data_IF_632524031610
#
_entry.id   IF_632524031610
#
_cell.length_a   1.000
_cell.length_b   1.000
_cell.length_c   1.000
_cell.angle_alpha   90.00
_cell.angle_beta   90.00
_cell.angle_gamma   90.00
#
_symmetry.space_group_name_H-M   'P 1'
#
loop_
_entity.id
_entity.type
_entity.pdbx_description
1 polymer ?
#
# COMPACT_ATOMS: atom_id res chain seq x y z
N UNK A 1 12.97 -4.11 5.46
CA UNK A 1 13.85 -2.68 5.09
C UNK A 1 14.56 -2.43 6.35
N UNK A 2 15.48 -1.27 6.05
CA UNK A 2 16.14 -0.64 7.56
C UNK A 2 16.28 0.77 7.09
N UNK A 3 15.56 1.71 8.01
CA UNK A 3 16.46 3.52 7.94
C UNK A 3 17.04 3.63 8.96
N UNK A 4 18.25 3.62 8.07
CA UNK A 4 19.32 4.38 9.61
C UNK A 4 19.32 5.99 9.65
N UNK A 5 19.08 7.21 10.64
CA UNK A 5 19.11 8.18 10.90
C UNK A 5 19.10 9.03 8.89
N UNK A 6 17.69 8.24 8.68
CA UNK A 6 17.49 9.11 6.90
C UNK A 6 16.74 10.47 7.25
N UNK A 7 17.36 11.23 6.55
CA UNK A 7 16.79 12.72 6.21
C UNK A 7 16.39 12.86 5.10
N UNK A 8 15.87 13.82 4.20
CA UNK A 8 15.60 14.32 3.16
C UNK A 8 15.10 15.81 3.00
N UNK A 9 15.97 16.54 2.40
CA UNK A 9 15.92 18.06 2.20
C UNK A 9 15.31 18.22 1.04
N UNK A 10 14.81 19.20 0.30
CA UNK A 10 14.46 19.79 -0.86
C UNK A 10 14.60 21.19 -0.94
N UNK A 11 15.56 21.60 -1.24
CA UNK A 11 15.89 23.32 -1.38
C UNK A 11 16.02 23.49 0.63
N UNK A 12 15.38 24.46 0.59
CA UNK A 12 15.63 24.36 2.09
C UNK A 12 14.94 23.36 3.12
N UNK A 13 13.79 23.23 2.79
CA UNK A 13 13.08 22.36 3.49
C UNK A 13 13.09 20.98 3.94
N UNK A 14 13.61 20.31 5.48
CA UNK A 14 13.74 19.16 5.49
C UNK A 14 12.21 18.51 5.49
N UNK A 15 12.14 17.58 4.47
CA UNK A 15 10.73 17.01 4.41
C UNK A 15 10.91 15.72 5.68
N UNK A 16 11.99 15.15 5.93
CA UNK A 16 12.03 14.25 6.61
C UNK A 16 13.29 14.46 7.79
N UNK A 17 13.57 14.16 8.72
CA UNK A 17 14.46 14.60 9.61
C UNK A 17 14.53 13.31 10.43
N UNK A 18 16.09 12.72 10.44
CA UNK A 18 16.54 11.43 11.79
C UNK A 18 15.53 10.48 11.47
N UNK A 19 15.26 10.10 10.26
CA UNK A 19 14.05 8.51 10.39
C UNK A 19 15.04 7.42 10.98
N UNK A 20 14.86 6.50 12.01
CA UNK A 20 15.25 5.51 11.87
C UNK A 20 14.22 4.36 12.79
N UNK A 21 13.98 3.40 11.97
CA UNK A 21 13.01 2.07 12.39
C UNK A 21 13.71 1.08 11.23
N UNK A 22 13.26 -0.33 11.67
CA UNK A 22 13.41 -1.39 10.59
C UNK A 22 12.08 -1.91 10.83
N UNK A 23 11.72 -3.13 9.56
CA UNK A 23 10.60 -3.73 9.56
C UNK A 23 10.72 -4.92 8.26
N UNK A 24 10.11 -5.79 9.04
CA UNK A 24 10.68 -7.62 9.25
C UNK A 24 9.75 -8.29 8.08
N UNK A 25 10.10 -9.06 7.10
CA UNK A 25 9.19 -9.52 6.34
C UNK A 25 7.77 -9.67 6.41
N UNK A 26 6.74 -9.60 6.09
CA UNK A 26 5.49 -10.01 6.99
C UNK A 26 4.93 -9.26 7.74
N UNK A 27 5.47 -7.79 8.13
CA UNK A 27 4.16 -7.01 9.03
C UNK A 27 3.26 -6.18 8.27
N UNK A 28 2.87 -5.67 8.68
CA UNK A 28 1.60 -4.89 8.06
C UNK A 28 2.06 -3.35 9.38
N UNK A 29 2.71 -2.42 8.58
CA UNK A 29 3.09 -1.13 8.92
C UNK A 29 2.10 -0.02 8.59
N UNK A 30 1.50 0.59 9.77
CA UNK A 30 0.76 1.60 9.61
C UNK A 30 1.51 3.31 9.96
N UNK A 31 1.58 4.06 8.93
CA UNK A 31 2.12 5.05 8.73
C UNK A 31 1.15 6.35 9.00
N UNK A 32 1.05 6.87 10.56
CA UNK A 32 0.11 8.01 10.63
C UNK A 32 0.21 9.47 10.59
N UNK A 33 -0.49 10.50 10.64
CA UNK A 33 0.36 11.71 10.45
C UNK A 33 -0.52 12.67 9.82
N UNK A 34 -0.33 13.83 10.36
CA UNK A 34 -1.07 15.19 9.48
C UNK A 34 -0.71 14.93 8.56
N UNK A 35 -1.58 16.12 7.40
CA UNK A 35 -0.98 16.48 5.74
C UNK A 35 0.44 17.31 6.30
N UNK A 36 0.96 16.88 5.25
CA UNK A 36 2.86 17.41 5.23
C UNK A 36 3.68 16.78 6.34
N UNK A 37 3.02 15.82 7.14
CA UNK A 37 4.40 15.40 7.76
C UNK A 37 5.49 14.36 7.44
N UNK A 38 5.50 14.79 5.83
CA UNK A 38 6.73 14.15 5.45
C UNK A 38 5.97 12.10 5.10
N UNK A 39 4.79 11.47 5.14
CA UNK A 39 4.48 10.56 5.33
C UNK A 39 4.81 10.20 3.72
N UNK A 40 4.37 10.62 2.69
CA UNK A 40 4.53 10.82 0.94
C UNK A 40 6.15 10.81 0.80
N UNK A 41 7.24 11.77 1.18
CA UNK A 41 8.60 11.60 0.94
C UNK A 41 8.70 10.07 1.51
N UNK A 42 8.50 9.65 2.71
CA UNK A 42 8.84 8.61 3.33
C UNK A 42 8.24 7.28 2.48
N UNK A 43 7.59 7.51 1.88
CA UNK A 43 6.86 6.47 0.70
C UNK A 43 8.02 6.35 -0.47
N UNK A 44 8.03 7.34 -0.91
CA UNK A 44 8.88 7.77 -2.04
C UNK A 44 10.92 7.28 -2.14
N UNK A 45 10.97 7.30 -0.61
CA UNK A 45 12.59 6.83 -0.25
C UNK A 45 12.44 5.10 0.13
N UNK A 46 11.20 4.71 0.66
CA UNK A 46 10.67 2.99 0.51
C UNK A 46 10.71 2.51 -0.83
N UNK A 47 10.13 3.24 -1.96
CA UNK A 47 10.09 3.10 -2.87
C UNK A 47 10.92 3.33 -4.16
N UNK A 48 12.39 3.39 -3.64
CA UNK A 48 13.44 4.16 -4.45
C UNK A 48 12.98 4.74 -5.31
N UNK A 49 12.07 5.54 -5.77
CA UNK A 49 12.20 6.67 -6.17
C UNK A 49 12.89 7.89 -5.91
N UNK A 50 13.22 7.86 -4.99
CA UNK A 50 14.18 9.06 -4.41
C UNK A 50 15.39 8.43 -3.37
N UNK A 51 16.27 8.99 -3.33
CA UNK A 51 17.30 8.79 -2.17
C UNK A 51 17.40 9.98 -1.31
N UNK A 52 17.61 9.53 0.02
CA UNK A 52 17.89 10.14 1.09
C UNK A 52 19.03 11.11 0.92
N UNK A 53 19.03 12.12 1.41
CA UNK A 53 20.04 13.56 1.73
C UNK A 53 20.97 12.87 2.36
N UNK A 54 20.27 12.32 3.81
CA UNK A 54 21.49 12.04 5.01
C UNK A 54 20.97 10.42 5.17
N UNK A 55 21.85 10.02 5.91
CA UNK A 55 21.54 8.73 6.46
C UNK A 55 21.84 7.39 5.43
N UNK A 56 20.82 6.25 5.74
CA UNK A 56 20.41 4.73 5.02
C UNK A 56 19.73 3.71 5.06
N UNK A 57 19.33 3.83 3.83
CA UNK A 57 18.45 2.49 3.38
C UNK A 57 18.85 1.71 3.25
N UNK A 58 18.74 0.08 4.02
CA UNK A 58 19.03 -0.81 4.33
C UNK A 58 18.12 -2.14 3.19
N UNK A 59 18.47 -2.57 2.63
CA UNK A 59 17.34 -3.85 2.27
C UNK A 59 18.31 -5.09 2.52
N UNK A 60 17.71 -6.03 3.13
CA UNK A 60 18.48 -7.21 3.07
C UNK A 60 20.20 -6.86 3.28
N UNK A 61 20.21 -5.94 4.40
CA UNK A 61 20.99 -5.81 4.86
C UNK A 61 22.14 -4.42 4.19
N UNK A 62 21.70 -4.83 2.67
CA UNK A 62 22.18 -3.77 1.53
C UNK A 62 22.02 -2.73 1.83
N UNK A 63 23.48 -1.68 2.09
CA UNK A 63 22.82 -0.32 1.45
C UNK A 63 22.36 0.22 0.17
N UNK A 64 21.36 0.14 0.00
CA UNK A 64 20.29 0.84 -1.68
C UNK A 64 21.44 2.04 -1.90
N UNK A 65 21.98 2.63 -1.50
CA UNK A 65 22.93 4.47 -2.00
C UNK A 65 24.02 3.43 -3.22
N UNK A 66 24.07 2.21 -2.61
CA UNK A 66 25.23 1.61 -3.04
C UNK A 66 25.37 0.48 -4.48
N UNK A 67 23.71 0.52 -4.78
CA UNK A 67 23.12 -0.30 -6.35
C UNK A 67 23.23 0.69 -7.05
N UNK A 68 23.96 -0.58 -8.08
CA UNK A 68 23.57 -0.11 -9.71
C UNK A 68 22.29 0.48 -10.29
N UNK A 69 22.10 0.99 -10.89
CA UNK A 69 21.11 1.49 -11.84
C UNK A 69 19.69 0.49 -11.71
N UNK A 70 20.33 -0.65 -12.16
CA UNK A 70 19.82 -2.18 -12.70
C UNK A 70 19.48 -3.15 -11.24
N UNK A 71 20.21 -2.89 -10.49
CA UNK A 71 19.56 -3.17 -8.73
C UNK A 71 18.36 -2.76 -8.27
N UNK A 72 18.69 -1.37 -8.32
CA UNK A 72 17.26 -0.24 -7.85
C UNK A 72 16.24 -0.87 -8.86
N UNK A 73 16.10 -1.30 -10.27
CA UNK A 73 15.26 -1.47 -10.72
C UNK A 73 14.65 -2.87 -10.19
N UNK A 74 15.37 -3.94 -9.90
CA UNK A 74 14.91 -5.35 -9.94
C UNK A 74 14.30 -4.71 -8.47
N UNK A 75 14.88 -4.25 -7.70
CA UNK A 75 14.30 -3.90 -6.14
C UNK A 75 12.83 -2.92 -6.54
N UNK A 76 12.44 -2.07 -7.23
CA UNK A 76 11.23 -1.71 -7.45
C UNK A 76 10.55 -2.31 -7.99
N UNK A 77 10.90 -3.83 -8.45
CA UNK A 77 10.17 -4.92 -9.58
C UNK A 77 9.70 -5.68 -8.27
N UNK A 78 10.50 -5.66 -7.34
CA UNK A 78 9.84 -6.46 -6.32
C UNK A 78 8.49 -5.61 -5.14
N UNK A 79 8.25 -4.27 -5.70
CA UNK A 79 7.21 -3.13 -4.76
C UNK A 79 6.37 -3.16 -5.80
N UNK A 80 5.32 -3.48 -5.08
CA UNK A 80 3.93 -3.19 -5.51
C UNK A 80 3.33 -1.80 -4.92
N UNK A 81 2.78 -0.96 -5.50
CA UNK A 81 2.13 0.17 -4.87
C UNK A 81 0.66 0.69 -5.57
N UNK A 82 -0.04 0.88 -4.36
CA UNK A 82 -1.50 1.13 -4.73
C UNK A 82 -1.78 2.87 -4.08
N UNK A 83 -2.22 3.26 -4.73
CA UNK A 83 -2.48 5.06 -4.95
C UNK A 83 -3.82 5.27 -4.45
N UNK A 84 -3.91 6.27 -3.80
CA UNK A 84 -5.40 7.02 -3.53
C UNK A 84 -6.36 7.23 -4.99
N UNK A 85 -5.50 7.95 -5.76
CA UNK A 85 -6.44 7.89 -7.11
C UNK A 85 -6.30 7.06 -7.91
N UNK A 86 -6.06 6.11 -7.34
CA UNK A 86 -6.00 4.67 -8.31
C UNK A 86 -5.30 4.14 -9.50
N UNK A 87 -4.71 5.68 -9.89
CA UNK A 87 -4.16 5.49 -11.24
C UNK A 87 -4.13 4.40 -12.29
N UNK A 88 -5.43 3.99 -12.62
CA UNK A 88 -5.54 2.83 -13.62
C UNK A 88 -5.48 3.95 -14.45
N UNK A 89 -4.95 3.17 -16.17
CA UNK A 89 -5.08 4.10 -17.44
C UNK A 89 -6.43 3.88 -18.04
N UNK A 90 -7.33 4.73 -18.37
CA UNK A 90 -8.28 4.86 -18.56
C UNK A 90 -8.62 4.22 -19.91
N UNK A 91 -7.82 4.56 -20.78
CA UNK A 91 -7.69 3.66 -22.08
C UNK A 91 -7.40 2.33 -22.53
N UNK A 92 -7.68 1.51 -21.33
CA UNK A 92 -7.31 0.36 -21.02
C UNK A 92 -8.17 -0.68 -20.39
N UNK A 93 -8.43 -1.36 -20.61
CA UNK A 93 -9.75 -2.54 -20.56
C UNK A 93 -9.07 -2.77 -18.83
N UNK A 94 -9.95 -3.27 -17.87
CA UNK A 94 -9.44 -3.77 -16.28
C UNK A 94 -8.75 -4.51 -16.78
N UNK A 95 -8.83 -5.53 -17.25
CA UNK A 95 -7.61 -7.09 -17.57
C UNK A 95 -6.34 -6.20 -17.63
N UNK A 96 -6.36 -5.37 -19.17
CA UNK A 96 -4.86 -4.79 -19.41
C UNK A 96 -4.21 -4.03 -18.13
N UNK A 97 -5.29 -3.29 -17.70
CA UNK A 97 -4.52 -2.50 -16.51
C UNK A 97 -3.88 -3.69 -15.51
N UNK A 98 -4.29 -4.61 -15.18
CA UNK A 98 -3.81 -5.49 -14.20
C UNK A 98 -2.54 -6.10 -14.88
N UNK A 99 -2.62 -6.42 -16.21
CA UNK A 99 -1.76 -7.29 -16.97
C UNK A 99 -0.60 -6.15 -17.51
N UNK A 100 -0.45 -4.79 -16.93
CA UNK A 100 0.01 -3.70 -17.64
C UNK A 100 1.30 -4.38 -16.97
N UNK A 101 1.87 -4.41 -15.96
CA UNK A 101 3.33 -4.34 -14.83
C UNK A 101 4.30 -5.58 -15.46
N UNK A 102 3.48 -7.04 -15.82
CA UNK A 102 3.91 -8.14 -16.36
C UNK A 102 4.24 -7.89 -18.12
N UNK A 103 3.04 -7.35 -18.90
CA UNK A 103 3.42 -6.47 -20.62
C UNK A 103 4.59 -5.62 -20.31
N UNK A 104 4.93 -5.46 -19.86
CA UNK A 104 6.40 -4.04 -19.29
C UNK A 104 7.87 -5.02 -19.45
N UNK A 105 7.55 -6.28 -18.91
CA UNK A 105 8.59 -7.12 -18.80
C UNK A 105 8.57 -7.73 -19.86
N UNK A 106 7.40 -7.91 -20.73
CA UNK A 106 7.56 -8.78 -22.11
C UNK A 106 6.99 -10.26 -21.07
N UNK A 107 6.34 -9.93 -19.90
CA UNK A 107 6.18 -11.39 -20.06
C UNK A 107 4.41 -11.53 -20.13
N UNK A 108 3.68 -13.45 -20.17
CA UNK A 108 2.79 -13.12 -20.60
C UNK A 108 1.88 -14.60 -19.83
N UNK A 109 1.26 -13.94 -18.39
CA UNK A 109 0.92 -14.57 -17.37
C UNK A 109 -0.63 -14.83 -17.83
N UNK A 110 -1.76 -14.88 -18.67
CA UNK A 110 -3.00 -15.10 -18.49
C UNK A 110 -3.88 -15.30 -17.42
N UNK A 111 -3.45 -16.56 -16.80
CA UNK A 111 -4.13 -17.58 -15.84
C UNK A 111 -3.80 -17.00 -14.35
N UNK A 112 -2.81 -16.01 -14.39
CA UNK A 112 -2.60 -15.18 -13.30
C UNK A 112 -3.28 -14.09 -13.02
N UNK A 113 -3.38 -13.65 -14.14
CA UNK A 113 -4.43 -12.29 -14.15
C UNK A 113 -5.46 -12.47 -14.18
N UNK A 114 -6.20 -13.91 -14.66
CA UNK A 114 -7.78 -14.39 -14.53
C UNK A 114 -8.04 -14.75 -12.93
N UNK A 115 -6.66 -15.26 -12.50
CA UNK A 115 -6.75 -15.12 -10.89
C UNK A 115 -6.83 -14.49 -9.83
N UNK A 116 -5.97 -13.16 -10.06
CA UNK A 116 -6.12 -11.78 -9.32
C UNK A 116 -7.21 -11.35 -9.57
N UNK A 117 -8.20 -10.98 -10.79
CA UNK A 117 -9.17 -10.67 -10.90
C UNK A 117 -10.46 -11.33 -9.78
N UNK A 118 -10.00 -12.31 -9.87
CA UNK A 118 -11.19 -13.35 -9.11
C UNK A 118 -10.90 -13.40 -7.86
N UNK A 119 -9.43 -12.70 -7.30
CA UNK A 119 -9.22 -12.74 -5.90
C UNK A 119 -9.89 -11.58 -5.62
N UNK A 120 -9.82 -10.40 -6.66
CA UNK A 120 -10.40 -9.14 -6.00
C UNK A 120 -12.05 -9.00 -5.96
N UNK A 121 -12.47 -9.79 -6.47
CA UNK A 121 -13.95 -9.92 -7.03
C UNK A 121 -14.19 -9.25 -8.17
N UNK A 122 -13.55 -9.13 -9.30
CA UNK A 122 -13.85 -8.56 -10.83
C UNK A 122 -13.34 -9.16 -11.89
N UNK A 123 -13.35 -10.35 -11.56
CA UNK A 123 -13.36 -10.83 -12.87
C UNK A 123 -14.86 -10.52 -13.74
N UNK A 124 -15.95 -9.86 -13.88
CA UNK A 124 -17.17 -9.96 -14.22
C UNK A 124 -16.79 -8.69 -15.42
N UNK A 125 -15.76 -7.81 -14.54
CA UNK A 125 -15.79 -6.89 -15.42
C UNK A 125 -14.24 -6.66 -15.95
N UNK A 126 -13.91 -7.82 -16.24
CA UNK A 126 -12.74 -7.74 -17.08
C UNK A 126 -12.18 -7.07 -17.92
N UNK A 127 -13.82 -7.15 -19.12
CA UNK A 127 -13.99 -5.93 -20.09
C UNK A 127 -14.07 -4.75 -19.97
N UNK A 128 -14.26 -4.30 -19.12
CA UNK A 128 -14.99 -3.18 -18.78
C UNK A 128 -13.48 -2.02 -18.70
N UNK A 129 -13.99 -0.82 -18.78
CA UNK A 129 -13.11 0.38 -18.61
C UNK A 129 -12.75 1.21 -17.48
N UNK A 130 -12.46 1.93 -16.58
CA UNK A 130 -11.82 2.57 -15.54
C UNK A 130 -13.43 3.30 -15.16
N UNK A 131 -13.30 4.41 -16.47
CA UNK A 131 -15.00 5.03 -16.39
C UNK A 131 -15.89 4.60 -16.08
N UNK A 132 -16.19 3.24 -15.83
CA UNK A 132 -17.60 2.54 -15.66
C UNK A 132 -17.42 1.61 -14.00
N UNK A 133 -16.12 1.79 -13.25
CA UNK A 133 -16.26 1.59 -12.22
C UNK A 133 -16.26 2.47 -11.11
N UNK A 134 -17.24 1.73 -10.21
CA UNK A 134 -17.33 2.66 -8.79
C UNK A 134 -15.80 2.85 -8.04
N UNK A 135 -16.08 3.61 -7.19
CA UNK A 135 -14.32 4.18 -6.45
C UNK A 135 -13.80 3.04 -5.58
N UNK A 136 -14.53 1.83 -4.90
CA UNK A 136 -14.18 0.67 -4.42
C UNK A 136 -13.69 -0.19 -5.19
N UNK A 137 -14.64 -0.01 -6.30
CA UNK A 137 -13.95 -1.36 -7.48
C UNK A 137 -12.52 -0.98 -8.58
N UNK A 138 -12.72 0.59 -8.21
CA UNK A 138 -11.20 1.07 -9.04
C UNK A 138 -10.04 0.68 -8.12
N UNK A 139 -9.95 0.46 -6.83
CA UNK A 139 -9.26 0.44 -5.73
C UNK A 139 -8.84 -1.34 -5.40
N UNK A 140 -10.10 -2.00 -5.60
CA UNK A 140 -9.62 -3.56 -5.78
C UNK A 140 -9.02 -3.89 -7.30
N UNK A 141 -8.95 -2.98 -8.55
CA UNK A 141 -8.71 -3.36 -9.73
C UNK A 141 -6.84 -3.03 -9.40
N UNK A 142 -6.69 -1.52 -8.77
CA UNK A 142 -5.55 -1.10 -8.16
C UNK A 142 -4.53 -2.14 -7.21
N UNK A 143 -5.30 -2.82 -6.28
CA UNK A 143 -4.64 -3.75 -5.59
C UNK A 143 -3.88 -5.25 -6.39
N UNK A 144 -5.14 -5.56 -7.15
CA UNK A 144 -4.57 -6.75 -8.53
C UNK A 144 -3.67 -6.26 -9.01
N UNK A 145 -3.60 -5.21 -9.80
CA UNK A 145 -2.39 -4.69 -10.26
C UNK A 145 -1.09 -4.79 -9.88
N UNK A 146 -1.10 -4.28 -8.42
CA UNK A 146 -0.16 -3.86 -7.77
C UNK A 146 0.80 -5.49 -7.51
N UNK A 147 -0.39 -6.62 -7.14
CA UNK A 147 -0.08 -7.75 -6.67
C UNK A 147 0.52 -8.57 -8.39
N UNK A 148 0.17 -8.31 -9.32
CA UNK A 148 0.36 -8.96 -10.81
C UNK A 148 2.21 -9.67 -10.67
N UNK A 149 2.87 -9.32 -9.89
CA UNK A 149 4.15 -8.89 -10.18
C UNK A 149 4.88 -10.07 -8.67
N UNK A 150 3.93 -10.41 -7.81
CA UNK A 150 4.20 -11.22 -6.88
C UNK A 150 4.69 -10.49 -5.62
N UNK A 151 4.73 -8.98 -5.53
CA UNK A 151 5.55 -8.04 -4.78
C UNK A 151 6.09 -8.59 -3.75
N UNK A 152 7.27 -8.54 -2.68
CA UNK A 152 7.57 -8.01 -1.14
C UNK A 152 6.83 -7.32 -0.45
N UNK A 153 6.86 -6.32 -0.97
CA UNK A 153 6.46 -4.96 -0.27
C UNK A 153 5.20 -4.46 -1.30
N UNK A 154 4.41 -3.99 -0.65
CA UNK A 154 3.29 -3.66 -0.75
C UNK A 154 2.70 -2.26 -0.34
N UNK A 155 3.72 -0.63 -0.96
CA UNK A 155 3.11 0.30 -0.31
C UNK A 155 1.50 0.65 -0.62
N UNK A 156 0.75 1.16 0.03
CA UNK A 156 -0.43 1.93 0.35
C UNK A 156 -0.40 3.17 0.50
N UNK A 157 -0.46 4.20 -0.10
CA UNK A 157 -0.54 5.89 0.20
C UNK A 157 -1.62 5.72 -0.14
N UNK A 158 -2.61 6.23 1.02
CA UNK A 158 -3.79 6.52 1.29
C UNK A 158 -4.75 5.93 0.44
N UNK A 159 -4.93 4.90 0.57
CA UNK A 159 -5.58 4.03 -0.12
C UNK A 159 -7.39 3.58 0.06
N UNK A 160 -7.63 4.67 0.98
CA UNK A 160 -8.68 4.23 1.30
C UNK A 160 -10.32 5.57 1.54
N UNK A 161 -8.92 7.17 1.62
CA UNK A 161 -8.67 7.96 2.13
C UNK A 161 -10.07 9.01 1.36
N UNK A 162 -10.19 7.91 -0.59
CA UNK A 162 -11.17 8.40 -1.62
C UNK A 162 -12.56 7.82 -1.33
N UNK A 163 -12.96 7.10 -0.54
CA UNK A 163 -13.76 6.16 -0.55
C UNK A 163 -14.67 6.21 0.94
N UNK A 164 -16.03 5.57 0.65
CA UNK A 164 -16.58 5.66 1.75
C UNK A 164 -16.64 4.25 2.92
N UNK A 165 -17.38 4.53 3.81
CA UNK A 165 -16.89 3.59 4.73
C UNK A 165 -17.12 2.13 4.57
N UNK A 166 -18.38 1.51 3.52
CA UNK A 166 -18.57 0.27 3.14
C UNK A 166 -17.21 -0.04 2.48
N UNK A 167 -16.97 0.91 1.13
CA UNK A 167 -15.78 0.81 -0.09
C UNK A 167 -14.16 0.12 1.07
N UNK A 168 -14.58 1.31 2.43
CA UNK A 168 -12.80 1.52 2.66
C UNK A 168 -13.15 -0.02 3.64
N UNK A 169 -14.26 -0.43 3.85
CA UNK A 169 -14.07 -1.81 5.20
C UNK A 169 -13.43 -3.06 3.69
N UNK A 170 -13.88 -3.14 2.67
CA UNK A 170 -13.90 -3.75 1.64
C UNK A 170 -12.88 -3.64 1.53
N UNK A 171 -12.05 -2.85 1.05
CA UNK A 171 -10.80 -2.84 0.62
C UNK A 171 -9.82 -2.87 2.04
N UNK A 172 -9.91 -2.51 2.86
CA UNK A 172 -9.61 -3.13 4.82
C UNK A 172 -9.28 -4.76 4.34
N UNK A 173 -10.50 -5.49 4.11
CA UNK A 173 -10.36 -6.92 4.15
C UNK A 173 -9.61 -7.50 3.17
N UNK A 174 -9.66 -6.73 2.17
CA UNK A 174 -8.93 -7.56 0.87
C UNK A 174 -7.47 -7.12 1.25
N UNK A 175 -7.15 -6.23 1.45
CA UNK A 175 -5.64 -5.86 2.11
C UNK A 175 -5.16 -7.21 3.00
N UNK A 176 -6.20 -7.25 3.96
CA UNK A 176 -5.72 -8.92 4.79
C UNK A 176 -5.90 -10.12 4.32
N UNK A 177 -6.90 -10.62 3.31
CA UNK A 177 -6.70 -11.23 2.93
C UNK A 177 -5.36 -11.50 1.82
N UNK A 178 -5.07 -10.19 1.39
CA UNK A 178 -3.95 -10.48 0.53
C UNK A 178 -2.50 -10.59 1.14
N UNK A 179 -2.72 -10.51 2.28
CA UNK A 179 -1.44 -10.49 3.18
C UNK A 179 -1.39 -11.94 3.68
N UNK A 180 -2.96 -12.53 4.26
CA UNK A 180 -2.69 -13.99 4.20
C UNK A 180 -2.49 -14.70 3.42
N UNK A 181 -2.75 -14.09 2.08
CA UNK A 181 -2.32 -15.18 0.55
C UNK A 181 -1.06 -15.14 0.42
N UNK A 182 -0.77 -13.73 0.13
CA UNK A 182 1.05 -13.47 -0.59
C UNK A 182 2.11 -13.49 0.31
N UNK A 183 1.31 -12.75 1.45
CA UNK A 183 2.53 -12.31 2.83
C UNK A 183 3.36 -11.27 2.38
N UNK A 184 2.94 -10.40 1.53
CA UNK A 184 3.62 -9.21 1.46
C UNK A 184 4.09 -8.45 2.54
N UNK A 185 5.26 -8.11 2.87
CA UNK A 185 5.21 -6.88 4.25
C UNK A 185 4.71 -5.56 3.10
N UNK A 186 3.45 -5.16 4.09
CA UNK A 186 2.67 -3.95 4.09
C UNK A 186 3.32 -2.88 4.58
N UNK A 187 3.12 -1.42 3.35
CA UNK A 187 3.28 -0.31 4.45
C UNK A 187 1.97 0.44 3.87
N UNK A 188 1.10 0.71 5.30
CA UNK A 188 0.17 1.38 4.86
C UNK A 188 0.10 3.13 5.25
N UNK A 189 0.14 3.85 4.30
CA UNK A 189 0.18 5.49 4.93
C UNK A 189 -1.86 5.90 5.17
N UNK A 190 -1.68 6.12 5.90
CA UNK A 190 -3.46 6.86 6.06
C UNK A 190 -3.31 7.45 7.47
N UNK A 191 -4.57 9.16 7.40
CA UNK A 191 -4.61 9.96 8.36
C UNK A 191 -5.95 9.02 9.53
N UNK A 192 -6.61 8.30 8.83
CA UNK A 192 -8.24 7.57 9.77
C UNK A 192 -7.05 6.34 10.37
N UNK A 193 -7.26 6.98 11.77
CA UNK A 193 -6.68 6.09 12.60
C UNK A 193 -7.81 4.43 12.70
N UNK A 194 -9.06 4.78 12.69
CA UNK A 194 -9.44 3.57 13.22
C UNK A 194 -9.22 2.27 11.40
N UNK A 195 -8.89 3.11 10.55
CA UNK A 195 -8.34 2.08 9.41
C UNK A 195 -7.18 1.31 9.63
N UNK A 196 -6.56 2.29 10.17
CA UNK A 196 -4.69 1.78 10.25
C UNK A 196 -4.81 0.87 11.41
N UNK A 197 -6.27 1.21 12.31
CA UNK A 197 -6.12 -0.19 13.90
C UNK A 197 -6.41 -1.19 13.43
N UNK A 198 -7.48 -1.44 12.48
CA UNK A 198 -8.14 -2.36 11.52
C UNK A 198 -6.73 -3.39 11.06
N UNK A 199 -6.04 -2.88 10.32
CA UNK A 199 -5.31 -3.14 9.83
C UNK A 199 -3.63 -3.55 10.52
N UNK A 200 -3.56 -2.62 10.75
CA UNK A 200 -1.81 -2.92 11.22
C UNK A 200 -1.31 -3.84 12.28
N UNK A 201 -0.50 -3.94 12.28
CA UNK A 201 0.04 -4.74 13.02
C UNK A 201 1.11 -3.91 14.60
N UNK A 202 1.88 -2.58 13.43
CA UNK A 202 2.57 -1.59 14.26
C UNK A 202 2.26 -1.12 13.47
N UNK A 203 2.04 0.61 14.30
CA UNK A 203 1.86 1.53 13.86
C UNK A 203 2.61 3.17 14.02
N UNK A 204 3.47 3.56 13.01
CA UNK A 204 4.45 5.17 13.00
C UNK A 204 3.97 6.28 13.02
N UNK A 205 4.37 6.89 14.23
CA UNK A 205 3.65 8.11 14.27
C UNK A 205 4.69 9.23 13.34
N UNK A 206 4.25 10.26 12.62
CA UNK A 206 4.96 11.23 11.79
C UNK A 206 4.71 12.18 12.39
N UNK A 207 5.60 13.71 12.83
CA UNK A 207 4.74 14.79 12.77
C UNK A 207 6.29 15.60 12.51
N UNK A 208 5.99 16.68 11.34
CA UNK A 208 6.96 17.66 10.87
C UNK A 208 8.30 16.74 10.39
N UNK A 209 8.10 15.67 9.84
CA UNK A 209 9.35 15.14 9.13
C UNK A 209 9.91 13.74 10.15
N UNK A 210 9.59 14.07 11.70
CA UNK A 210 9.74 12.92 12.04
C UNK A 210 9.01 11.92 12.87
N UNK A 211 9.70 10.68 12.77
CA UNK A 211 8.95 9.83 13.51
C UNK A 211 8.84 10.55 15.35
N UNK A 212 7.95 10.63 15.55
CA UNK A 212 7.49 10.70 17.20
C UNK A 212 6.51 9.51 18.14
N UNK A 213 6.76 8.93 17.38
CA UNK A 213 6.51 7.37 18.21
C UNK A 213 5.71 6.32 17.18
N UNK A 214 6.20 5.05 18.36
CA UNK A 214 5.75 3.65 17.66
C UNK A 214 5.23 3.14 18.56
N UNK A 215 4.01 1.98 18.24
CA UNK A 215 2.89 1.23 18.95
C UNK A 215 2.99 0.17 18.35
N UNK A 216 3.01 -1.32 19.31
CA UNK A 216 2.51 -2.35 18.47
C UNK A 216 0.82 -2.09 18.74
N UNK A 217 0.09 -2.95 17.96
CA UNK A 217 -1.71 -3.41 17.71
C UNK A 217 -1.66 -4.42 16.97
N UNK A 218 -2.75 -4.96 18.00
CA UNK A 218 -3.33 -6.10 17.69
C UNK A 218 -4.38 -5.55 16.63
N UNK A 219 -4.41 -5.90 15.51
CA UNK A 219 -5.38 -5.55 14.60
C UNK A 219 -6.91 -6.92 15.04
N UNK A 220 -8.19 -6.32 14.75
CA UNK A 220 -9.25 -6.92 15.36
C UNK A 220 -9.32 -7.76 14.12
N UNK A 221 -9.12 -9.46 14.59
CA UNK A 221 -9.52 -10.16 13.37
C UNK A 221 -10.84 -10.23 12.66
N UNK A 222 -10.93 -10.23 11.64
CA UNK A 222 -12.48 -10.00 11.18
C UNK A 222 -12.60 -11.12 11.21
N UNK A 223 -13.87 -11.06 11.21
CA UNK A 223 -15.18 -11.80 11.32
C UNK A 223 -15.15 -13.01 9.81
N UNK A 224 -15.50 -13.75 10.15
CA UNK A 224 -15.76 -14.18 8.30
C UNK A 224 -16.62 -13.92 7.13
N UNK A 225 -17.80 -13.48 8.34
CA UNK A 225 -19.12 -12.89 7.84
C UNK A 225 -19.29 -11.72 8.08
N UNK A 226 -19.28 -10.58 6.67
CA UNK A 226 -19.67 -9.15 6.88
C UNK A 226 -21.18 -9.00 7.55
N UNK A 227 -21.02 -8.27 8.68
CA UNK A 227 -22.50 -7.52 9.31
C UNK A 227 -23.35 -7.03 7.90
N UNK A 228 -24.62 -7.24 7.94
CA UNK A 228 -25.79 -6.86 7.37
C UNK A 228 -25.90 -4.94 7.59
N UNK A 229 -25.87 -4.27 6.46
CA UNK A 229 -26.34 -3.05 6.55
C UNK A 229 -27.28 -3.12 8.50
N UNK A 230 -28.29 -3.54 8.42
CA UNK A 230 -29.19 -3.44 9.49
C UNK A 230 -28.41 -3.85 10.75
N UNK A 231 -27.32 -5.12 10.99
CA UNK A 231 -26.91 -5.11 11.75
C UNK A 231 -25.74 -4.17 12.48
N UNK A 232 -25.31 -3.37 11.12
CA UNK A 232 -24.32 -2.28 11.29
C UNK A 232 -24.88 -1.15 12.23
N UNK A 233 -25.69 -0.42 11.47
CA UNK A 233 -26.76 0.44 12.71
C UNK A 233 -27.50 0.14 13.41
N UNK A 234 -27.66 -1.49 13.70
CA UNK A 234 -28.36 -1.48 15.20
C UNK A 234 -27.21 -1.39 16.03
N UNK A 235 -25.78 -1.61 15.38
CA UNK A 235 -24.58 -2.01 16.66
C UNK A 235 -24.49 -0.55 16.93
N UNK A 236 -24.38 0.49 15.74
CA UNK A 236 -24.32 2.01 15.98
C UNK A 236 -24.94 2.71 16.88
N UNK A 237 -25.94 2.56 17.01
CA UNK A 237 -27.42 3.03 17.48
C UNK A 237 -28.00 2.83 19.49
N UNK A 238 -26.92 1.67 19.60
CA UNK A 238 -27.23 0.94 20.59
C UNK A 238 -26.29 1.71 21.70
N UNK A 239 -26.45 2.13 22.81
CA UNK A 239 -25.78 3.55 23.59
C UNK A 239 -24.57 2.31 24.42
#
# INVERSE_FOLDING_TARGET
IELVNVSKVYQETHALKNIHFSVQPGEIVGIVGKSGSGKSTLLRLLNLMEQPSEGEIRIDGRNVQTFSKKEVRQQQQQMGMVFQHYNLLENLKIYDNVALPLKLLKEKQPEKIERLLTFVDMAHKAEAYPAQLSGGEKQRVSIARALSRNPKWLLCDEATSSLDEENTESVVRLLHKTHQEFRPTIFFVSHELETVKRLCNRILVMEKGQLIGEFLNNPQQYEEEPLSYLEKVERSLRP
#
